data_IF_383327903553
#
_entry.id   IF_383327903553
#
_cell.length_a   1.000
_cell.length_b   1.000
_cell.length_c   1.000
_cell.angle_alpha   90.00
_cell.angle_beta   90.00
_cell.angle_gamma   90.00
#
_symmetry.space_group_name_H-M   'P 1'
#
loop_
_entity.id
_entity.type
_entity.pdbx_description
1 polymer ?
#
# COMPACT_ATOMS: atom_id res chain seq x y z
N UNK A 1 -5.67 -28.95 -11.60
CA UNK A 1 -5.42 -27.41 -11.74
C UNK A 1 -4.22 -26.82 -10.79
N UNK A 2 -3.28 -25.91 -11.52
CA UNK A 2 -2.07 -24.99 -10.87
C UNK A 2 -2.31 -24.34 -9.31
N UNK A 3 -1.52 -25.23 -8.50
CA UNK A 3 -1.51 -24.36 -7.09
C UNK A 3 -0.88 -23.29 -6.75
N UNK A 4 -1.86 -21.97 -7.29
CA UNK A 4 -1.18 -20.81 -7.56
C UNK A 4 -0.13 -20.54 -6.24
N UNK A 5 0.97 -20.53 -6.10
CA UNK A 5 1.67 -20.18 -4.68
C UNK A 5 1.55 -18.90 -4.36
N UNK A 6 1.48 -19.04 -3.14
CA UNK A 6 1.01 -18.26 -2.18
C UNK A 6 2.02 -17.09 -1.66
N UNK A 7 2.13 -15.86 -2.25
CA UNK A 7 3.26 -14.88 -2.38
C UNK A 7 3.61 -14.36 -0.76
N UNK A 8 4.81 -14.39 -0.37
CA UNK A 8 5.24 -13.85 0.76
C UNK A 8 5.06 -12.48 0.76
N UNK A 9 4.53 -11.64 2.19
CA UNK A 9 4.71 -10.47 2.09
C UNK A 9 5.66 -9.61 1.58
N UNK A 10 6.83 -10.37 1.69
CA UNK A 10 7.76 -9.36 1.31
C UNK A 10 7.97 -9.13 -0.34
N UNK A 11 7.37 -10.16 -1.44
CA UNK A 11 7.28 -9.65 -2.70
C UNK A 11 6.31 -9.22 -2.82
N UNK A 12 4.65 -9.28 -2.46
CA UNK A 12 3.69 -8.85 -2.40
C UNK A 12 3.86 -6.84 -1.84
N UNK A 13 4.94 -6.47 -1.31
CA UNK A 13 5.58 -5.42 -0.75
C UNK A 13 6.69 -4.70 -2.19
N UNK A 14 7.27 -5.53 -3.07
CA UNK A 14 8.11 -5.28 -3.81
C UNK A 14 6.82 -5.08 -4.95
N UNK A 15 6.15 -4.95 -5.16
CA UNK A 15 4.80 -4.94 -6.26
C UNK A 15 4.23 -3.73 -5.81
N UNK A 16 4.68 -2.91 -6.67
CA UNK A 16 3.67 -1.55 -6.28
C UNK A 16 2.49 -1.14 -7.14
N UNK A 17 1.51 -2.19 -8.19
CA UNK A 17 0.88 -2.42 -8.54
C UNK A 17 0.07 -1.07 -9.43
N UNK A 18 1.23 -0.21 -10.05
CA UNK A 18 1.02 0.88 -10.67
C UNK A 18 1.11 2.19 -9.19
N UNK A 19 1.12 1.99 -8.06
CA UNK A 19 0.48 3.16 -7.37
C UNK A 19 2.64 3.76 -7.66
N UNK A 20 2.75 5.05 -6.84
CA UNK A 20 1.38 5.25 -6.08
C UNK A 20 0.53 6.19 -6.96
N UNK A 21 -0.70 6.58 -6.79
CA UNK A 21 -1.82 7.31 -7.50
C UNK A 21 -2.97 8.22 -6.95
N UNK A 22 -3.12 9.03 -7.48
CA UNK A 22 -4.30 10.23 -7.17
C UNK A 22 -5.73 9.93 -7.84
N UNK A 23 -6.91 9.33 -6.67
CA UNK A 23 -8.13 9.16 -6.93
C UNK A 23 -9.11 10.47 -6.62
N UNK A 24 -10.01 10.23 -7.54
CA UNK A 24 -11.08 10.89 -6.74
C UNK A 24 -11.57 10.36 -6.04
N UNK A 25 -12.64 11.03 -5.19
CA UNK A 25 -13.09 10.47 -3.73
C UNK A 25 -14.55 9.94 -4.02
N UNK A 26 -15.51 9.10 -4.15
CA UNK A 26 -16.36 8.92 -5.07
C UNK A 26 -18.00 7.84 -3.52
N UNK A 27 -18.89 8.40 -4.00
CA UNK A 27 -20.06 7.37 -3.60
C UNK A 27 -19.75 7.00 -1.94
N UNK A 28 -20.07 6.02 -1.44
CA UNK A 28 -19.83 5.96 -0.07
C UNK A 28 -18.40 6.42 0.67
N UNK A 29 -17.18 6.54 0.60
CA UNK A 29 -15.97 7.26 0.76
C UNK A 29 -16.48 8.50 1.17
N UNK A 30 -17.20 9.29 0.48
CA UNK A 30 -16.61 10.93 0.66
C UNK A 30 -18.09 11.31 1.80
N UNK A 31 -18.89 10.21 2.57
CA UNK A 31 -19.53 10.02 4.32
C UNK A 31 -18.23 10.21 5.03
N UNK A 32 -17.40 9.97 4.91
CA UNK A 32 -16.06 9.80 5.72
C UNK A 32 -15.27 10.32 5.57
N UNK A 33 -14.17 10.93 4.37
CA UNK A 33 -13.36 11.53 3.96
C UNK A 33 -13.71 13.00 3.23
N UNK A 34 -15.07 12.96 3.49
CA UNK A 34 -15.39 14.28 2.63
C UNK A 34 -15.45 14.15 0.95
N UNK A 35 -15.06 15.50 0.19
CA UNK A 35 -15.11 16.02 -0.92
C UNK A 35 -13.78 15.58 -1.57
N UNK A 36 -13.56 15.36 -2.50
CA UNK A 36 -11.99 15.98 -3.14
C UNK A 36 -11.38 14.56 -3.85
N UNK A 37 -9.76 14.58 -3.59
CA UNK A 37 -9.02 13.67 -3.81
C UNK A 37 -8.12 13.04 -2.89
N UNK A 38 -7.76 11.71 -2.91
CA UNK A 38 -6.86 10.84 -1.99
C UNK A 38 -5.71 10.17 -3.06
N UNK A 39 -4.56 10.50 -2.16
CA UNK A 39 -3.58 9.51 -2.91
C UNK A 39 -3.58 8.29 -1.84
N UNK A 40 -3.60 7.65 -3.11
CA UNK A 40 -3.13 6.02 -2.44
C UNK A 40 -1.37 5.55 -2.92
N UNK A 41 -0.40 5.70 -1.81
CA UNK A 41 0.83 5.52 -2.02
C UNK A 41 0.99 4.05 -1.66
N UNK A 42 2.42 4.15 -2.53
CA UNK A 42 2.94 2.70 -2.95
C UNK A 42 3.28 1.63 -1.49
N UNK A 43 3.01 0.29 -1.85
CA UNK A 43 3.08 -0.62 -0.68
C UNK A 43 5.14 -0.60 -0.10
N UNK A 44 5.32 0.52 -1.03
CA UNK A 44 7.23 0.46 -0.63
C UNK A 44 7.35 2.05 0.80
N UNK A 45 6.57 2.85 -0.02
CA UNK A 45 6.31 4.38 0.63
C UNK A 45 5.45 3.58 2.47
N UNK A 46 4.41 2.82 1.70
CA UNK A 46 4.12 2.54 3.47
C UNK A 46 4.73 1.65 4.44
N UNK A 47 6.09 0.83 3.26
CA UNK A 47 6.84 0.25 4.38
C UNK A 47 8.05 1.74 5.07
N UNK A 48 8.39 2.67 4.10
CA UNK A 48 9.61 3.72 4.65
C UNK A 48 8.73 4.15 5.94
N UNK A 49 7.77 4.34 5.99
CA UNK A 49 6.90 5.63 6.90
C UNK A 49 7.03 4.46 8.16
N UNK A 50 6.19 2.90 7.97
CA UNK A 50 6.14 2.50 9.51
C UNK A 50 7.73 2.08 10.16
N UNK A 51 8.57 1.52 9.01
CA UNK A 51 9.94 1.22 9.26
C UNK A 51 10.74 2.32 10.19
N UNK A 52 10.83 3.25 9.53
CA UNK A 52 11.05 5.22 10.03
C UNK A 52 11.27 4.88 11.47
N UNK A 53 10.94 3.88 12.13
CA UNK A 53 10.82 4.58 13.59
C UNK A 53 11.92 3.20 14.24
N UNK A 54 12.56 1.86 13.52
CA UNK A 54 12.95 1.32 14.00
C UNK A 54 14.11 0.51 12.38
N UNK A 55 14.54 1.55 12.10
CA UNK A 55 15.55 0.78 10.59
C UNK A 55 17.15 0.27 11.06
N UNK A 56 17.01 -0.16 12.26
CA UNK A 56 18.43 -1.38 12.65
C UNK A 56 17.29 -2.51 12.89
N UNK A 57 16.98 -4.02 11.89
CA UNK A 57 17.30 -4.94 12.01
C UNK A 57 16.95 -5.21 10.73
N UNK A 58 17.22 -6.02 9.72
CA UNK A 58 16.83 -7.02 8.87
C UNK A 58 15.81 -8.26 9.55
N UNK A 59 15.02 -7.65 10.44
CA UNK A 59 14.14 -8.67 11.24
C UNK A 59 12.56 -8.58 10.52
N UNK A 60 12.28 -8.95 10.05
CA UNK A 60 10.32 -8.97 9.45
C UNK A 60 10.08 -10.56 9.56
#
# INVERSE_FOLDING_TARGET
>A
MSRKQRRSWQEKLMNDNDLPKVVKITGKMSKKWGTGTVVIPAPREVVFLVLGHNANQGDW
#
